data_IF_137434267513
#
_entry.id   IF_137434267513
#
_cell.length_a   1.000
_cell.length_b   1.000
_cell.length_c   1.000
_cell.angle_alpha   90.00
_cell.angle_beta   90.00
_cell.angle_gamma   90.00
#
_symmetry.space_group_name_H-M   'P 1'
#
loop_
_entity.id
_entity.type
_entity.pdbx_description
1 polymer ?
#
# COMPACT_ATOMS: atom_id res chain seq x y z
N UNK A 1 -3.37 -16.91 30.47
CA UNK A 1 -2.69 -16.63 29.39
C UNK A 1 -3.10 -15.40 28.78
N UNK A 2 -2.30 -14.65 27.77
CA UNK A 2 -2.59 -13.51 26.56
C UNK A 2 -3.49 -14.06 25.54
N UNK A 3 -4.56 -13.57 25.34
CA UNK A 3 -5.21 -13.88 24.02
C UNK A 3 -4.55 -13.36 22.45
N UNK A 4 -3.78 -13.79 22.01
CA UNK A 4 -2.82 -12.91 20.70
C UNK A 4 -3.55 -13.40 19.21
N UNK A 5 -3.47 -12.41 18.70
CA UNK A 5 -3.88 -12.61 17.26
C UNK A 5 -2.94 -12.22 16.61
N UNK A 6 -2.40 -12.74 14.95
CA UNK A 6 -1.35 -12.79 13.98
C UNK A 6 -1.89 -12.53 12.94
N UNK A 7 -1.47 -12.11 12.03
CA UNK A 7 -1.95 -12.27 10.40
C UNK A 7 -0.77 -12.77 9.45
N UNK A 8 -1.08 -13.75 8.89
CA UNK A 8 0.13 -14.78 7.86
C UNK A 8 -0.01 -14.25 6.90
N UNK A 9 0.93 -14.55 6.31
CA UNK A 9 2.05 -14.01 4.79
C UNK A 9 1.18 -14.50 3.59
N UNK A 10 -0.03 -14.89 3.70
CA UNK A 10 -0.59 -15.73 2.47
C UNK A 10 -1.42 -14.99 2.03
N UNK A 11 -1.07 -15.20 0.56
CA UNK A 11 -1.98 -14.37 -0.63
C UNK A 11 -2.67 -15.40 -1.54
N UNK A 12 -2.97 -16.42 -1.40
CA UNK A 12 -3.41 -17.34 -2.30
C UNK A 12 -4.94 -16.46 -1.95
N UNK A 13 -5.67 -16.82 -3.37
CA UNK A 13 -7.33 -16.48 -3.96
C UNK A 13 -7.73 -14.63 -2.93
N UNK A 14 -6.39 -13.84 -2.96
CA UNK A 14 -6.57 -12.26 -2.43
C UNK A 14 -6.92 -11.51 -3.18
N UNK A 15 -7.51 -10.93 -3.40
CA UNK A 15 -7.85 -9.68 -4.27
C UNK A 15 -7.42 -8.15 -4.19
N UNK A 16 -6.04 -7.93 -4.62
CA UNK A 16 -5.68 -6.95 -4.39
C UNK A 16 -5.29 -6.21 -5.34
N UNK A 17 -5.62 -4.28 -4.88
CA UNK A 17 -5.33 -3.52 -5.42
C UNK A 17 -4.41 -2.81 -5.49
N UNK A 18 -3.59 -2.24 -6.34
CA UNK A 18 -2.57 -1.04 -6.56
C UNK A 18 -2.95 0.00 -7.29
N UNK A 19 -2.63 1.05 -6.42
CA UNK A 19 -2.38 2.53 -6.83
C UNK A 19 -1.03 2.73 -7.03
N UNK A 20 -0.79 3.77 -8.16
CA UNK A 20 0.73 4.26 -8.42
C UNK A 20 0.29 5.30 -9.15
N UNK A 21 1.51 6.25 -8.04
CA UNK A 21 1.33 7.75 -9.08
C UNK A 21 2.72 7.17 -10.06
N UNK A 22 2.36 8.05 -11.38
CA UNK A 22 3.12 8.27 -12.19
C UNK A 22 4.24 9.16 -12.34
N UNK A 23 4.10 10.42 -11.50
CA UNK A 23 5.13 11.30 -10.88
C UNK A 23 6.36 10.62 -10.61
N UNK A 24 7.69 10.61 -10.36
CA UNK A 24 8.63 10.26 -9.93
C UNK A 24 8.46 8.84 -10.71
N UNK A 25 8.24 8.37 -12.03
CA UNK A 25 8.12 6.66 -12.25
C UNK A 25 9.37 6.05 -12.12
N UNK A 26 10.58 6.74 -12.22
CA UNK A 26 11.95 5.68 -12.07
C UNK A 26 11.96 5.40 -10.58
N UNK A 27 11.31 5.78 -9.78
CA UNK A 27 11.12 5.53 -8.62
C UNK A 27 10.04 4.12 -8.40
N UNK A 28 8.85 4.90 -8.57
CA UNK A 28 7.01 4.15 -7.89
C UNK A 28 7.28 2.71 -8.91
N UNK A 29 7.85 2.94 -10.31
CA UNK A 29 7.72 1.46 -10.78
C UNK A 29 8.89 0.64 -10.13
N UNK A 30 9.82 0.98 -9.49
CA UNK A 30 10.63 0.06 -8.60
C UNK A 30 9.97 -0.46 -7.88
N UNK A 31 8.95 0.49 -7.27
CA UNK A 31 8.32 0.19 -5.93
C UNK A 31 7.04 -1.07 -6.34
N UNK A 32 6.66 -0.34 -7.80
CA UNK A 32 5.26 -1.34 -8.40
C UNK A 32 6.11 -2.83 -8.23
N UNK A 33 7.22 -2.64 -8.65
CA UNK A 33 7.99 -4.34 -8.97
C UNK A 33 8.28 -5.12 -7.78
N UNK A 34 8.82 -4.33 -6.80
CA UNK A 34 8.93 -4.95 -4.94
C UNK A 34 7.66 -5.20 -4.49
N UNK A 35 6.57 -4.44 -4.82
CA UNK A 35 5.24 -5.20 -4.21
C UNK A 35 4.62 -6.46 -5.30
N UNK A 36 4.86 -6.26 -6.52
CA UNK A 36 4.32 -7.51 -7.50
C UNK A 36 5.25 -8.54 -7.08
N UNK A 37 6.79 -8.61 -6.85
CA UNK A 37 7.17 -9.83 -6.96
C UNK A 37 6.97 -10.40 -4.96
N UNK A 38 6.50 -9.80 -4.22
CA UNK A 38 6.36 -10.36 -3.07
C UNK A 38 4.78 -10.45 -3.01
N UNK A 39 3.89 -9.87 -3.89
CA UNK A 39 2.53 -11.00 -3.68
C UNK A 39 2.85 -12.05 -4.33
N UNK A 40 3.80 -12.16 -5.42
CA UNK A 40 3.29 -13.31 -5.87
C UNK A 40 4.65 -14.27 -5.02
N UNK A 41 5.42 -14.02 -4.84
CA UNK A 41 6.35 -14.94 -3.72
C UNK A 41 5.44 -15.86 -2.66
N UNK A 42 4.26 -15.05 -2.24
CA UNK A 42 3.33 -15.51 -1.24
C UNK A 42 1.72 -16.18 -1.63
N UNK A 43 1.85 -16.36 -3.11
CA UNK A 43 1.27 -16.78 -3.58
C UNK A 43 -0.33 -16.22 -4.18
N UNK A 44 -0.10 -14.88 -4.31
CA UNK A 44 -1.46 -14.25 -5.18
C UNK A 44 -1.37 -14.40 -6.49
N UNK A 45 -2.35 -14.68 -6.48
CA UNK A 45 -2.57 -15.11 -8.47
C UNK A 45 -2.56 -13.55 -8.85
N UNK A 46 -1.86 -13.80 -10.61
CA UNK A 46 -1.85 -12.63 -11.41
C UNK A 46 -3.11 -11.56 -11.57
N UNK A 47 -3.95 -12.64 -11.86
CA UNK A 47 -5.50 -12.12 -12.40
C UNK A 47 -6.12 -11.70 -11.65
N UNK A 48 -5.91 -12.13 -9.95
CA UNK A 48 -6.57 -11.29 -8.63
C UNK A 48 -5.59 -9.75 -8.28
N UNK A 49 -4.45 -9.43 -9.04
CA UNK A 49 -3.63 -7.90 -8.47
C UNK A 49 -4.55 -6.83 -9.90
N UNK A 50 -5.41 -5.66 -9.53
CA UNK A 50 -5.69 -5.10 -10.55
C UNK A 50 -4.82 -3.63 -10.15
N UNK A 51 -4.09 -2.87 -11.50
CA UNK A 51 -3.51 -1.99 -11.10
C UNK A 51 -4.01 -0.72 -11.85
N UNK A 52 -3.91 0.21 -10.79
CA UNK A 52 -4.72 1.85 -11.05
C UNK A 52 -3.39 2.86 -11.23
N UNK A 53 -2.82 3.26 -12.26
CA UNK A 53 -2.35 4.45 -12.76
C UNK A 53 -2.75 6.43 -12.07
N UNK A 54 -2.35 6.56 -11.72
CA UNK A 54 -2.76 8.01 -10.88
C UNK A 54 -1.43 9.12 -11.71
N UNK A 55 -2.03 10.35 -11.98
CA UNK A 55 -0.75 11.14 -12.84
C UNK A 55 -0.09 11.80 -11.35
N UNK A 56 -0.44 12.13 -10.43
CA UNK A 56 0.79 12.34 -8.68
C UNK A 56 0.24 11.51 -7.90
N UNK A 57 0.78 11.67 -6.46
CA UNK A 57 0.57 11.09 -5.26
C UNK A 57 -0.64 11.47 -4.45
N UNK A 58 -1.04 13.19 -5.13
CA UNK A 58 -2.16 13.59 -4.42
C UNK A 58 -3.73 13.17 -4.96
N UNK A 59 -3.79 12.03 -5.94
CA UNK A 59 -5.10 11.35 -6.38
C UNK A 59 -5.09 10.06 -5.86
N UNK A 60 -3.59 9.52 -5.10
CA UNK A 60 -3.75 8.29 -4.44
C UNK A 60 -5.04 7.75 -3.66
N UNK A 61 -5.05 8.74 -2.90
CA UNK A 61 -6.39 8.49 -1.87
C UNK A 61 -7.67 8.03 -2.54
N UNK A 62 -7.95 9.17 -3.30
CA UNK A 62 -9.15 9.31 -4.27
C UNK A 62 -9.17 7.62 -4.74
N UNK A 63 -8.33 7.38 -5.83
CA UNK A 63 -8.12 6.40 -6.31
C UNK A 63 -8.37 4.99 -5.19
N UNK A 64 -8.09 5.06 -4.63
CA UNK A 64 -7.67 3.82 -3.43
C UNK A 64 -9.16 3.76 -2.78
N UNK A 65 -9.68 4.30 -2.62
CA UNK A 65 -11.39 5.02 -2.48
C UNK A 65 -12.04 4.41 -3.43
N UNK A 66 -11.72 4.13 -4.88
CA UNK A 66 -13.02 3.88 -5.83
C UNK A 66 -12.14 2.53 -5.89
N UNK A 67 -11.10 1.87 -6.16
CA UNK A 67 -10.83 0.34 -5.73
C UNK A 67 -11.23 -0.08 -4.66
N UNK A 68 -11.63 -0.02 -3.47
CA UNK A 68 -12.12 -0.39 -2.37
C UNK A 68 -13.59 -0.43 -2.62
N UNK A 69 -14.10 0.61 -3.63
CA UNK A 69 -15.81 0.08 -3.69
C UNK A 69 -15.93 -0.68 -4.79
N UNK A 70 -14.55 -1.59 -5.78
CA UNK A 70 -14.42 -2.42 -6.42
C UNK A 70 -14.35 -4.02 -5.77
N UNK A 71 -13.96 -4.04 -4.45
CA UNK A 71 -13.85 -5.47 -3.58
C UNK A 71 -13.06 -5.98 -3.30
N UNK A 72 -11.75 -5.40 -3.14
CA UNK A 72 -10.38 -5.73 -2.87
C UNK A 72 -10.44 -6.11 -1.72
N UNK A 73 -9.59 -6.80 -1.32
CA UNK A 73 -9.37 -7.61 0.23
C UNK A 73 -8.20 -6.54 0.65
N UNK A 74 -7.57 -5.89 0.04
CA UNK A 74 -6.84 -4.96 1.13
C UNK A 74 -6.82 -4.21 -1.11
N UNK A 75 -5.84 -3.06 -0.26
CA UNK A 75 -4.91 -1.79 -1.15
C UNK A 75 -3.92 -1.09 -0.99
N UNK A 76 -2.75 -1.46 -2.01
CA UNK A 76 -1.47 -1.12 -1.34
C UNK A 76 -1.53 0.66 -2.47
N UNK A 77 -0.90 1.77 -1.81
CA UNK A 77 -0.57 2.91 -2.34
C UNK A 77 0.95 3.31 -2.37
N UNK A 78 1.11 3.15 -3.75
CA UNK A 78 2.61 4.08 -3.80
C UNK A 78 2.70 4.77 -4.85
N UNK A 79 3.74 5.44 -4.06
CA UNK A 79 3.98 7.00 -4.58
C UNK A 79 5.27 7.19 -4.29
N UNK A 80 6.04 8.38 -4.70
CA UNK A 80 7.38 9.10 -4.22
C UNK A 80 7.14 10.94 -4.52
N UNK A 81 7.50 11.06 -2.95
CA UNK A 81 6.89 12.51 -3.72
C UNK A 81 8.61 13.58 -2.65
N UNK A 82 9.34 13.74 -3.57
CA UNK A 82 10.74 14.39 -2.90
C UNK A 82 10.70 15.79 -2.74
N UNK A 83 11.19 16.33 -2.04
CA UNK A 83 11.57 17.64 -1.61
C UNK A 83 12.20 18.32 -2.82
N UNK A 84 11.39 19.78 -2.96
CA UNK A 84 11.57 20.50 -4.20
C UNK A 84 12.31 21.63 -3.55
N UNK A 85 11.98 22.96 -3.74
CA UNK A 85 12.70 24.13 -3.41
C UNK A 85 11.70 24.87 -2.87
N UNK A 86 10.15 24.70 -2.98
CA UNK A 86 9.25 25.25 -2.47
C UNK A 86 8.52 24.33 -1.01
N UNK A 87 7.56 24.71 -0.18
CA UNK A 87 6.54 23.78 1.25
C UNK A 87 5.75 23.01 0.15
N UNK A 88 5.76 23.07 -1.37
CA UNK A 88 4.66 21.95 -1.87
C UNK A 88 4.73 20.76 -1.53
N UNK A 89 6.02 20.05 -1.41
CA UNK A 89 6.64 18.75 -0.81
C UNK A 89 5.72 18.84 0.42
N UNK A 90 5.55 19.28 1.45
CA UNK A 90 5.08 19.45 3.14
C UNK A 90 3.43 19.46 3.00
N UNK A 91 3.17 20.17 1.75
CA UNK A 91 1.71 20.00 1.76
C UNK A 91 1.20 18.58 1.24
N UNK A 92 1.89 18.36 -0.11
CA UNK A 92 1.37 17.19 -1.00
C UNK A 92 1.60 16.25 0.11
N UNK A 93 3.22 15.43 0.93
CA UNK A 93 3.47 14.87 1.59
C UNK A 93 2.40 14.82 2.89
N UNK A 94 1.78 15.64 3.45
CA UNK A 94 0.93 15.59 4.61
C UNK A 94 -0.63 15.20 4.16
N UNK A 95 -0.92 15.87 3.16
CA UNK A 95 -2.30 15.57 2.75
C UNK A 95 -2.40 14.47 2.23
N UNK A 96 -1.89 13.64 1.26
CA UNK A 96 -1.57 12.04 0.92
C UNK A 96 -1.56 10.94 2.10
N UNK A 97 -0.92 11.66 2.79
CA UNK A 97 -0.41 10.53 4.21
C UNK A 97 -2.17 10.37 4.89
N UNK A 98 -2.20 11.53 4.85
CA UNK A 98 -4.22 11.71 5.81
C UNK A 98 -5.07 11.16 5.18
N UNK A 99 -5.21 11.23 3.43
CA UNK A 99 -5.75 10.69 2.95
C UNK A 99 -6.07 9.19 2.91
N UNK A 100 -4.72 8.63 2.86
CA UNK A 100 -4.67 6.78 3.10
C UNK A 100 -5.03 6.48 3.96
N UNK A 101 -4.55 7.45 5.36
CA UNK A 101 -5.41 6.82 6.70
C UNK A 101 -6.64 6.84 6.46
N UNK A 102 -7.28 7.93 6.10
CA UNK A 102 -8.33 8.04 6.71
C UNK A 102 -9.63 7.66 5.60
N UNK A 103 -9.18 6.96 4.66
CA UNK A 103 -9.98 5.78 3.41
C UNK A 103 -9.59 4.68 4.22
N UNK A 104 -8.45 4.68 4.50
CA UNK A 104 -8.15 2.80 5.42
C UNK A 104 -9.21 2.56 6.43
N UNK A 105 -9.60 4.25 7.43
CA UNK A 105 -9.87 3.88 8.82
C UNK A 105 -11.68 3.62 8.09
N UNK A 106 -12.30 4.03 6.86
CA UNK A 106 -13.66 3.93 6.48
C UNK A 106 -13.75 2.81 5.43
N UNK A 107 -12.93 1.45 5.31
CA UNK A 107 -12.52 0.99 4.04
C UNK A 107 -13.24 -0.51 4.62
N UNK A 108 -13.02 -0.66 5.82
CA UNK A 108 -13.30 -2.32 6.17
C UNK A 108 -11.97 -2.76 5.99
N UNK A 109 -11.51 -2.70 4.75
CA UNK A 109 -10.29 -3.54 4.81
C UNK A 109 -8.81 -2.71 4.75
N UNK A 110 -7.38 -3.03 4.55
CA UNK A 110 -6.73 -2.92 4.89
C UNK A 110 -6.08 -1.84 3.77
N UNK A 111 -5.76 -0.57 3.69
CA UNK A 111 -5.12 0.40 2.71
C UNK A 111 -3.75 0.53 3.11
N UNK A 112 -2.51 0.36 2.81
CA UNK A 112 -1.12 0.35 3.16
C UNK A 112 -0.29 1.37 2.37
N UNK A 113 -0.08 2.27 3.10
CA UNK A 113 1.12 3.20 2.60
C UNK A 113 2.38 2.79 2.35
N UNK A 114 2.79 2.84 0.95
CA UNK A 114 3.79 2.62 0.82
C UNK A 114 4.74 3.93 -0.27
N UNK A 115 4.79 4.82 0.04
CA UNK A 115 4.91 6.19 -0.75
C UNK A 115 6.58 6.12 0.45
N UNK A 116 7.24 6.89 -0.42
CA UNK A 116 8.35 7.48 -0.13
C UNK A 116 8.13 8.90 -0.50
N UNK A 117 8.90 9.36 1.15
CA UNK A 117 8.46 10.77 1.49
C UNK A 117 10.11 11.46 1.85
N UNK A 118 10.79 11.93 0.50
CA UNK A 118 12.59 12.07 0.95
C UNK A 118 13.20 13.44 0.48
N UNK A 119 13.79 13.74 1.56
CA UNK A 119 14.55 15.64 1.27
C UNK A 119 15.40 15.11 0.17
N UNK A 120 16.00 14.11 -0.34
CA UNK A 120 17.09 13.74 -1.78
C UNK A 120 16.68 12.83 -2.80
N UNK A 121 17.18 13.02 -3.30
CA UNK A 121 16.68 11.83 -4.79
C UNK A 121 17.40 10.29 -4.27
N UNK A 122 18.79 10.71 -4.17
CA UNK A 122 19.33 9.90 -3.44
C UNK A 122 18.60 9.01 -2.21
N UNK A 123 17.99 9.20 -1.17
CA UNK A 123 17.53 9.09 -0.11
C UNK A 123 16.01 8.26 -0.77
N UNK A 124 15.62 8.62 -1.78
CA UNK A 124 14.23 7.56 -2.47
C UNK A 124 14.77 6.27 -2.98
N UNK A 125 16.12 6.44 -3.72
CA UNK A 125 16.66 5.76 -4.63
C UNK A 125 16.98 4.26 -3.64
N UNK A 126 17.36 4.60 -2.19
CA UNK A 126 17.80 4.32 -1.30
C UNK A 126 16.67 3.19 -0.57
N UNK A 127 15.54 3.52 -0.85
CA UNK A 127 14.42 3.06 -0.24
C UNK A 127 13.47 2.48 -1.35
N UNK A 128 13.90 2.26 -2.46
CA UNK A 128 13.10 1.97 -3.74
C UNK A 128 13.78 0.72 -4.23
N UNK A 129 14.46 0.17 -3.56
CA UNK A 129 15.24 -1.54 -4.19
C UNK A 129 16.64 -1.19 -4.13
N UNK A 130 17.47 -0.74 -3.34
CA UNK A 130 18.81 -0.71 -2.95
C UNK A 130 18.75 -1.32 -1.70
N UNK A 131 19.59 0.02 -0.63
CA UNK A 131 20.31 -0.27 0.56
C UNK A 131 19.25 -0.43 1.96
N UNK A 132 18.24 0.23 1.46
CA UNK A 132 17.52 0.34 2.59
C UNK A 132 16.13 -0.34 2.54
N UNK A 133 16.39 -1.60 1.32
CA UNK A 133 15.00 -2.84 0.75
C UNK A 133 14.38 -1.69 0.37
N UNK A 134 13.04 -2.09 -0.36
CA UNK A 134 11.86 -1.79 -1.06
C UNK A 134 10.99 -1.32 -0.37
N UNK A 135 10.40 -0.31 -0.45
CA UNK A 135 8.89 0.02 0.49
C UNK A 135 7.60 -0.49 -0.03
N UNK A 136 8.05 -0.68 -1.67
CA UNK A 136 6.55 -1.70 -2.59
C UNK A 136 6.62 -2.97 -1.95
N UNK A 137 7.57 -3.08 -1.86
CA UNK A 137 7.63 -4.31 -1.05
C UNK A 137 7.38 -4.77 -0.06
N UNK A 138 7.67 -3.64 1.26
CA UNK A 138 7.43 -3.85 2.42
C UNK A 138 5.61 -3.85 2.70
N UNK A 139 5.08 -2.58 1.75
CA UNK A 139 4.21 -2.71 1.64
C UNK A 139 3.03 -3.83 1.05
N UNK A 140 3.29 -4.45 0.21
CA UNK A 140 2.76 -5.88 -0.61
C UNK A 140 2.86 -6.63 1.28
N UNK A 141 4.14 -7.00 1.85
CA UNK A 141 3.79 -7.90 2.81
C UNK A 141 2.88 -7.47 3.86
N UNK A 142 2.76 -6.01 4.47
CA UNK A 142 1.95 -5.62 5.56
C UNK A 142 0.69 -5.80 4.54
N UNK A 143 0.41 -5.49 3.72
CA UNK A 143 -1.11 -5.62 3.32
C UNK A 143 -1.89 -7.34 3.29
N UNK A 144 -0.97 -8.14 3.11
CA UNK A 144 -0.82 -9.45 3.06
C UNK A 144 -1.34 -10.23 4.60
N UNK A 145 -0.37 -9.41 5.39
CA UNK A 145 -0.80 -9.52 7.17
C UNK A 145 -1.36 -9.29 7.57
N UNK A 146 -2.19 -7.94 7.09
CA UNK A 146 -3.11 -7.09 7.76
C UNK A 146 -4.54 -7.66 7.31
N UNK A 147 -4.64 -8.06 5.87
CA UNK A 147 -5.74 -9.17 5.51
C UNK A 147 -5.96 -10.46 6.40
N UNK A 148 -5.05 -11.12 6.64
CA UNK A 148 -4.74 -12.19 7.41
C UNK A 148 -5.45 -12.45 8.93
N UNK A 149 -4.82 -11.26 9.57
CA UNK A 149 -5.15 -10.63 10.66
C UNK A 149 -6.66 -10.14 10.99
N UNK A 150 -6.71 -9.70 10.08
CA UNK A 150 -8.66 -9.35 9.82
C UNK A 150 -9.38 -10.19 9.88
N UNK A 151 -8.95 -11.26 9.08
CA UNK A 151 -9.97 -12.89 8.84
C UNK A 151 -10.00 -13.27 10.53
N UNK A 152 -8.26 -13.56 10.89
CA UNK A 152 -8.69 -14.14 12.41
C UNK A 152 -9.59 -13.32 13.43
N UNK A 153 -9.31 -11.64 13.49
CA UNK A 153 -10.20 -11.15 14.77
C UNK A 153 -11.37 -11.89 13.86
N UNK A 154 -12.18 -11.81 12.67
CA UNK A 154 -13.71 -11.65 12.47
C UNK A 154 -13.81 -12.78 12.90
N UNK A 155 -13.60 -14.43 12.37
CA UNK A 155 -13.45 -15.46 12.79
C UNK A 155 -13.22 -15.61 14.19
N UNK A 156 -13.05 -15.03 15.09
CA UNK A 156 -13.09 -15.34 16.57
C UNK A 156 -14.70 -14.48 17.30
N UNK A 157 -15.66 -13.44 16.37
CA UNK A 157 -16.69 -13.43 16.38
C UNK A 157 -18.17 -14.25 16.78
N UNK A 158 -18.16 -15.01 17.95
CA UNK A 158 -18.99 -15.53 18.10
C UNK A 158 -20.43 -14.47 18.57
N UNK A 159 -20.29 -13.48 18.02
CA UNK A 159 -21.26 -12.16 18.26
C UNK A 159 -21.90 -11.92 16.70
N UNK A 160 -22.77 -12.38 16.35
CA UNK A 160 -23.72 -11.41 15.27
C UNK A 160 -23.76 -9.96 15.69
N UNK A 161 -24.07 -9.07 14.66
CA UNK A 161 -24.30 -8.09 14.81
C UNK A 161 -24.59 -7.98 13.23
#
# INVERSE_FOLDING_TARGET
MVRTFEGKLLGQGLRIGIVVARFNEFITSKLLSGALDMLYRHGVEDDLIEIAWVPGAFEIPLAAKKMIGRGYDGVICLGAVIRGATPHFDYIASEVTKGIAQVGLEAGVPVVYGLITADTLEQAIERAGTKAGNKGADAALTVLEMINLFKELRGNSGIQV
#
